data_IF_771631326876
#
_entry.id   IF_771631326876
#
_cell.length_a   1.000
_cell.length_b   1.000
_cell.length_c   1.000
_cell.angle_alpha   90.00
_cell.angle_beta   90.00
_cell.angle_gamma   90.00
#
_symmetry.space_group_name_H-M   'P 1'
#
loop_
_entity.id
_entity.type
_entity.pdbx_description
1 polymer ?
#
# COMPACT_ATOMS: atom_id res chain seq x y z
N UNK A 1 15.48 -11.94 17.96
CA UNK A 1 15.21 -12.89 16.86
C UNK A 1 14.11 -13.17 16.46
N UNK A 2 13.50 -12.56 15.14
CA UNK A 2 12.32 -12.88 14.79
C UNK A 2 12.43 -13.80 13.57
N UNK A 3 10.87 -14.78 13.55
CA UNK A 3 10.71 -15.95 12.74
C UNK A 3 9.29 -15.53 11.98
N UNK A 4 9.32 -15.54 10.74
CA UNK A 4 8.41 -15.59 9.87
C UNK A 4 7.74 -17.16 9.63
N UNK A 5 6.68 -17.08 10.26
CA UNK A 5 5.62 -19.03 9.51
C UNK A 5 4.54 -18.07 8.70
N UNK A 6 4.78 -19.59 7.68
CA UNK A 6 3.94 -19.86 6.79
C UNK A 6 3.48 -21.10 6.25
N UNK A 7 2.47 -21.47 5.95
CA UNK A 7 2.18 -22.54 5.27
C UNK A 7 2.83 -23.53 4.48
N UNK A 8 3.06 -22.27 3.08
CA UNK A 8 4.49 -23.07 1.97
C UNK A 8 5.66 -21.38 2.12
N UNK A 9 6.29 -22.17 2.63
CA UNK A 9 7.52 -21.08 1.98
C UNK A 9 8.70 -21.25 1.27
N UNK A 10 8.61 -20.64 0.59
CA UNK A 10 9.57 -20.57 -1.01
C UNK A 10 10.53 -19.85 -0.84
N UNK A 11 12.11 -20.16 -0.53
CA UNK A 11 13.48 -19.46 -0.27
C UNK A 11 14.09 -19.73 -1.20
N UNK A 12 14.90 -18.66 -1.74
CA UNK A 12 15.52 -18.39 -2.83
C UNK A 12 15.24 -20.03 -4.11
N UNK A 13 13.99 -19.88 -4.51
CA UNK A 13 13.72 -20.91 -5.15
C UNK A 13 13.54 -20.22 -6.95
N UNK A 14 13.93 -20.61 -8.19
CA UNK A 14 14.03 -20.78 -9.10
C UNK A 14 12.70 -21.16 -10.21
N UNK A 15 12.26 -20.39 -10.69
CA UNK A 15 11.11 -20.95 -11.89
C UNK A 15 9.83 -21.63 -10.99
N UNK A 16 10.21 -20.65 -10.58
CA UNK A 16 8.32 -21.16 -9.78
C UNK A 16 7.01 -21.30 -10.12
N UNK A 17 6.01 -22.52 -9.96
CA UNK A 17 4.68 -22.55 -10.61
C UNK A 17 3.84 -23.03 -9.12
N UNK A 18 2.74 -22.31 -9.42
CA UNK A 18 1.75 -22.57 -8.35
C UNK A 18 0.34 -22.53 -8.66
N UNK A 19 -0.33 -23.57 -9.48
CA UNK A 19 -1.32 -24.01 -10.16
C UNK A 19 -2.39 -24.53 -9.43
N UNK A 20 -3.78 -24.03 -9.49
CA UNK A 20 -4.86 -24.61 -8.98
C UNK A 20 -5.07 -24.92 -7.50
N UNK A 21 -4.50 -24.19 -6.71
CA UNK A 21 -3.77 -24.62 -5.60
C UNK A 21 -4.75 -24.37 -4.06
N UNK A 22 -4.64 -24.74 -3.63
CA UNK A 22 -5.71 -24.07 -2.10
C UNK A 22 -4.68 -23.97 -1.00
N UNK A 23 -4.66 -23.08 -0.47
CA UNK A 23 -3.83 -22.67 0.41
C UNK A 23 -5.04 -22.32 1.93
N UNK A 24 -5.50 -22.92 3.16
CA UNK A 24 -6.35 -22.44 3.64
C UNK A 24 -5.85 -22.77 5.31
N UNK A 25 -6.40 -21.93 6.44
CA UNK A 25 -6.20 -22.11 7.58
C UNK A 25 -4.96 -22.48 7.57
N UNK A 26 -4.08 -21.57 7.83
CA UNK A 26 -2.55 -21.62 7.95
C UNK A 26 -1.85 -20.35 9.19
N UNK A 27 -1.42 -21.46 10.03
CA UNK A 27 -0.70 -20.50 11.51
C UNK A 27 0.13 -19.71 10.46
N UNK A 28 0.42 -18.17 10.48
CA UNK A 28 1.17 -16.97 9.85
C UNK A 28 0.54 -16.93 7.73
N UNK A 29 1.66 -16.83 7.60
CA UNK A 29 1.51 -16.37 6.14
C UNK A 29 1.13 -17.40 5.27
N UNK A 30 0.43 -17.38 4.45
CA UNK A 30 -0.68 -18.64 3.27
C UNK A 30 0.86 -19.01 2.22
N UNK A 31 1.38 -18.12 1.81
CA UNK A 31 2.20 -18.52 0.45
C UNK A 31 3.67 -17.34 0.66
N UNK A 32 4.91 -18.01 1.30
CA UNK A 32 5.57 -17.00 1.53
C UNK A 32 7.06 -16.99 -0.01
N UNK A 33 7.37 -16.18 -0.20
CA UNK A 33 7.97 -15.99 -1.29
C UNK A 33 8.86 -14.91 -1.30
N UNK A 34 10.38 -15.57 -0.61
CA UNK A 34 11.68 -15.06 -0.37
C UNK A 34 12.88 -14.86 -1.34
N UNK A 35 13.09 -14.07 -1.79
CA UNK A 35 14.31 -14.00 -2.93
C UNK A 35 13.94 -14.65 -3.83
N UNK A 36 12.93 -15.12 -4.93
CA UNK A 36 12.40 -16.11 -5.48
C UNK A 36 12.81 -15.03 -6.68
N UNK A 37 13.57 -15.93 -7.89
CA UNK A 37 13.70 -15.51 -9.24
C UNK A 37 13.34 -16.23 -10.49
N UNK A 38 13.88 -15.33 -11.53
CA UNK A 38 13.19 -16.45 -12.94
C UNK A 38 11.68 -16.44 -13.29
N UNK A 39 11.28 -17.04 -13.81
CA UNK A 39 9.78 -16.88 -13.95
C UNK A 39 9.21 -17.24 -12.97
N UNK A 40 7.80 -16.65 -12.51
CA UNK A 40 6.93 -17.43 -11.10
C UNK A 40 5.74 -16.80 -12.02
N UNK A 41 5.01 -18.13 -11.24
CA UNK A 41 3.45 -17.91 -12.08
C UNK A 41 2.74 -18.53 -11.11
N UNK A 42 1.60 -17.46 -10.89
CA UNK A 42 1.04 -17.77 -9.57
C UNK A 42 -0.43 -18.06 -10.30
N UNK A 43 -1.58 -18.84 -10.63
CA UNK A 43 -2.61 -19.27 -11.58
C UNK A 43 -3.74 -19.85 -10.55
N UNK A 44 -5.18 -19.54 -10.96
CA UNK A 44 -5.84 -20.15 -10.14
C UNK A 44 -5.86 -20.55 -8.59
N UNK A 45 -5.23 -19.77 -8.17
CA UNK A 45 -4.91 -19.65 -6.50
C UNK A 45 -5.68 -19.22 -5.67
N UNK A 46 -5.56 -20.00 -4.83
CA UNK A 46 -6.60 -18.93 -3.00
C UNK A 46 -6.34 -19.60 -2.24
N UNK A 47 -5.88 -18.58 -1.39
CA UNK A 47 -5.33 -18.64 -0.03
C UNK A 47 -6.49 -17.86 0.83
N UNK A 48 -6.71 -18.57 2.03
CA UNK A 48 -7.82 -18.54 3.16
C UNK A 48 -7.82 -18.37 4.28
N UNK A 49 -8.56 -17.51 5.09
CA UNK A 49 -7.63 -17.84 6.73
C UNK A 49 -6.83 -17.97 6.93
N UNK A 50 -5.57 -17.38 6.50
CA UNK A 50 -4.06 -16.94 7.13
C UNK A 50 -4.03 -16.15 8.53
N UNK A 51 -3.60 -17.09 9.28
CA UNK A 51 -3.62 -15.87 10.76
C UNK A 51 -2.51 -16.30 11.36
N UNK A 52 -1.69 -15.34 12.03
CA UNK A 52 -0.85 -15.92 12.85
C UNK A 52 -1.59 -16.06 14.85
N UNK A 53 -1.26 -17.57 15.41
CA UNK A 53 -1.85 -17.63 16.46
C UNK A 53 -0.87 -17.30 17.57
N UNK A 54 -1.11 -16.87 18.62
CA UNK A 54 -0.53 -16.87 20.09
C UNK A 54 0.07 -15.85 20.74
N UNK A 55 0.61 -15.88 21.81
CA UNK A 55 1.52 -14.64 22.43
C UNK A 55 2.61 -15.52 22.40
N UNK A 56 3.71 -15.09 21.33
CA UNK A 56 5.38 -15.76 21.50
C UNK A 56 6.00 -14.84 22.10
N UNK A 57 7.26 -15.32 22.67
CA UNK A 57 8.10 -14.61 23.38
C UNK A 57 8.38 -13.86 22.72
N UNK A 58 9.14 -14.01 21.15
CA UNK A 58 9.48 -13.93 20.27
C UNK A 58 8.52 -12.78 19.21
N UNK A 59 9.34 -11.64 18.72
CA UNK A 59 8.37 -10.91 17.70
C UNK A 59 8.68 -11.78 16.61
N UNK A 60 6.98 -12.42 16.08
CA UNK A 60 6.80 -13.65 15.07
C UNK A 60 5.97 -12.70 14.44
N UNK A 61 5.78 -12.81 12.94
CA UNK A 61 5.21 -12.17 11.78
C UNK A 61 4.74 -12.88 10.85
N UNK A 62 3.05 -12.62 10.50
CA UNK A 62 2.44 -13.46 9.56
C UNK A 62 1.25 -12.78 9.43
N UNK A 63 0.31 -13.65 9.00
CA UNK A 63 -1.34 -13.61 8.61
C UNK A 63 -1.41 -12.73 7.37
N UNK A 64 -0.64 -12.90 6.26
CA UNK A 64 -0.46 -12.31 4.99
C UNK A 64 -0.96 -13.73 3.97
N UNK A 65 -2.01 -13.47 3.11
CA UNK A 65 -2.34 -14.19 2.38
C UNK A 65 -1.35 -14.66 1.30
N UNK A 66 -0.42 -13.95 0.72
CA UNK A 66 0.70 -13.83 -0.09
C UNK A 66 1.72 -13.08 0.20
N UNK A 67 2.73 -13.35 0.21
CA UNK A 67 3.94 -12.54 0.57
C UNK A 67 5.43 -12.77 -0.16
N UNK A 68 5.95 -11.58 -0.91
CA UNK A 68 7.05 -11.68 -1.81
C UNK A 68 8.06 -10.57 -1.54
N UNK A 69 8.93 -11.20 -0.88
CA UNK A 69 10.22 -10.42 -0.45
C UNK A 69 11.47 -10.51 -1.23
N UNK A 70 12.26 -9.44 -1.48
CA UNK A 70 12.90 -9.26 -1.92
C UNK A 70 14.14 -8.38 -0.91
N UNK A 71 15.30 -9.00 -0.21
CA UNK A 71 16.19 -8.63 0.61
C UNK A 71 15.49 -7.75 1.74
N UNK A 72 14.78 -8.36 2.50
CA UNK A 72 14.52 -7.67 3.70
C UNK A 72 15.36 -8.04 4.75
N UNK A 73 16.30 -6.89 5.03
CA UNK A 73 16.93 -7.01 6.44
C UNK A 73 16.22 -7.44 7.18
N UNK A 74 16.43 -8.83 8.10
CA UNK A 74 15.13 -9.27 8.58
C UNK A 74 14.61 -7.70 9.74
N UNK A 75 13.32 -7.89 9.70
CA UNK A 75 12.54 -6.46 10.04
C UNK A 75 12.81 -6.49 11.67
N UNK A 76 13.57 -7.50 12.12
CA UNK A 76 14.07 -7.05 13.75
C UNK A 76 15.75 -6.26 13.83
N UNK A 77 16.24 -6.07 12.39
CA UNK A 77 17.36 -5.76 12.68
C UNK A 77 17.92 -3.95 12.29
N UNK A 78 16.83 -3.24 11.91
CA UNK A 78 17.27 -1.90 11.38
C UNK A 78 17.73 -0.86 12.63
N UNK A 79 18.01 -1.25 13.48
CA UNK A 79 18.88 -0.65 15.06
C UNK A 79 19.68 -0.76 14.75
N UNK A 80 20.46 -1.82 14.67
CA UNK A 80 21.58 -2.46 15.19
C UNK A 80 22.99 -2.93 14.31
N UNK A 81 22.07 -3.07 12.70
CA UNK A 81 23.58 -3.20 11.31
C UNK A 81 23.22 -1.96 10.86
N UNK A 82 23.49 -0.82 10.92
CA UNK A 82 23.21 -0.01 9.73
C UNK A 82 25.02 0.43 8.75
N UNK A 83 25.90 -1.48 9.48
CA UNK A 83 27.18 -1.49 8.75
C UNK A 83 26.76 -2.38 7.24
N UNK A 84 26.14 -3.09 7.34
CA UNK A 84 26.20 -4.93 6.42
C UNK A 84 24.69 -5.15 5.43
N UNK A 85 23.93 -3.97 5.77
CA UNK A 85 22.95 -4.28 4.88
C UNK A 85 23.04 -4.11 3.31
N UNK A 86 24.43 -3.63 3.13
CA UNK A 86 24.95 -3.82 1.58
C UNK A 86 25.40 -5.59 1.28
N UNK A 87 25.50 -5.75 2.00
CA UNK A 87 26.48 -7.35 1.51
C UNK A 87 25.34 -8.38 1.34
N UNK A 88 24.01 -8.43 1.39
CA UNK A 88 23.32 -9.14 0.68
C UNK A 88 22.96 -8.64 -0.40
N UNK A 89 24.13 -8.28 -1.19
CA UNK A 89 23.90 -7.94 -3.06
C UNK A 89 23.94 -8.79 -3.77
N UNK A 90 22.87 -10.04 -3.65
CA UNK A 90 22.50 -10.99 -4.87
C UNK A 90 21.94 -10.01 -5.48
N UNK A 91 22.38 -9.46 -7.09
CA UNK A 91 21.79 -8.80 -7.50
C UNK A 91 20.45 -10.16 -8.04
N UNK A 92 19.75 -10.06 -7.29
CA UNK A 92 18.46 -11.32 -8.01
C UNK A 92 17.85 -10.88 -9.23
N UNK A 93 18.67 -11.30 -10.67
CA UNK A 93 18.42 -10.65 -12.02
C UNK A 93 16.65 -10.24 -12.11
N UNK A 94 16.79 -9.88 -13.86
CA UNK A 94 15.06 -9.79 -13.81
C UNK A 94 14.45 -10.80 -13.57
N UNK A 95 13.38 -10.75 -12.70
CA UNK A 95 12.50 -11.46 -12.63
C UNK A 95 10.97 -11.20 -12.92
N UNK A 96 10.06 -12.63 -13.36
CA UNK A 96 8.69 -11.73 -13.76
C UNK A 96 7.56 -12.54 -13.09
N UNK A 97 7.13 -11.95 -12.37
CA UNK A 97 6.09 -12.80 -11.55
C UNK A 97 4.73 -12.26 -12.29
N UNK A 98 3.97 -13.76 -12.69
CA UNK A 98 2.79 -13.51 -13.50
C UNK A 98 1.73 -14.32 -12.68
N UNK A 99 0.92 -13.29 -11.72
CA UNK A 99 -0.17 -13.42 -10.82
C UNK A 99 -1.73 -13.43 -11.18
N UNK A 100 -2.23 -14.26 -11.58
CA UNK A 100 -4.14 -14.17 -12.44
C UNK A 100 -4.77 -15.16 -11.43
N UNK A 101 -5.90 -14.94 -11.71
CA UNK A 101 -7.03 -15.32 -10.79
C UNK A 101 -7.00 -15.54 -9.06
N UNK A 102 -6.39 -14.88 -8.87
CA UNK A 102 -5.42 -15.05 -7.29
C UNK A 102 -6.50 -14.63 -6.36
N UNK A 103 -7.34 -16.08 -5.40
CA UNK A 103 -7.94 -15.07 -4.45
C UNK A 103 -7.66 -15.12 -3.27
N UNK A 104 -7.12 -13.72 -2.23
CA UNK A 104 -7.09 -13.83 -0.64
C UNK A 104 -8.03 -13.32 -0.04
N UNK A 105 -8.77 -14.09 0.84
CA UNK A 105 -9.49 -13.62 1.71
C UNK A 105 -9.14 -13.81 3.52
N UNK A 106 -9.99 -12.90 3.64
CA UNK A 106 -10.52 -13.74 5.68
C UNK A 106 -8.59 -13.88 6.10
N UNK A 107 -7.51 -13.21 5.52
CA UNK A 107 -6.32 -13.22 5.87
C UNK A 107 -6.34 -12.44 7.09
N UNK A 108 -5.93 -12.58 7.99
CA UNK A 108 -5.70 -11.74 9.02
C UNK A 108 -4.13 -11.35 9.82
N UNK A 109 -4.02 -10.38 9.54
CA UNK A 109 -2.30 -9.96 9.56
C UNK A 109 -1.97 -9.31 11.16
N UNK A 110 -1.31 -9.96 12.04
CA UNK A 110 -0.71 -9.72 13.03
C UNK A 110 0.74 -9.62 13.68
N UNK A 111 1.29 -8.76 14.22
CA UNK A 111 2.41 -9.24 15.22
C UNK A 111 2.12 -10.11 16.67
N UNK A 112 2.59 -10.47 17.07
CA UNK A 112 2.98 -10.97 18.21
C UNK A 112 3.29 -10.66 19.82
N UNK A 113 3.54 -9.32 19.44
CA UNK A 113 4.23 -8.59 20.36
C UNK A 113 3.23 -6.88 20.32
N UNK A 114 2.92 -6.15 21.66
CA UNK A 114 2.69 -5.11 21.32
C UNK A 114 3.54 -4.19 21.10
N UNK A 115 4.39 -3.91 20.82
CA UNK A 115 4.80 -3.11 20.14
C UNK A 115 4.38 -1.89 19.52
N UNK A 116 3.92 -1.22 20.07
CA UNK A 116 3.60 0.51 18.98
C UNK A 116 4.38 0.89 18.20
N UNK A 117 4.76 0.03 17.09
CA UNK A 117 5.26 -0.80 15.51
C UNK A 117 4.35 0.41 14.21
N UNK A 118 4.68 1.77 14.70
CA UNK A 118 4.40 2.55 13.88
C UNK A 118 4.51 1.99 12.36
N UNK A 119 3.71 2.69 11.12
CA UNK A 119 4.10 2.07 10.34
C UNK A 119 5.16 1.75 9.50
N UNK A 120 6.14 2.51 10.28
CA UNK A 120 7.29 2.64 9.96
C UNK A 120 8.18 1.19 10.18
N UNK A 121 7.78 0.51 11.03
CA UNK A 121 8.94 -0.92 11.83
C UNK A 121 8.44 -1.96 11.88
N UNK A 122 6.67 -1.97 11.32
CA UNK A 122 6.44 -3.42 11.19
C UNK A 122 5.06 -2.99 9.81
N UNK A 123 5.35 -3.71 9.18
CA UNK A 123 4.43 -3.73 7.80
C UNK A 123 4.13 -4.94 7.18
N UNK A 124 2.70 -5.17 7.34
CA UNK A 124 2.23 -6.65 7.02
C UNK A 124 0.94 -6.22 6.05
N UNK A 125 0.90 -6.50 4.69
CA UNK A 125 -0.29 -6.73 3.92
C UNK A 125 -0.91 -7.72 4.56
N UNK A 126 -2.93 -7.79 4.58
CA UNK A 126 -3.27 -8.99 4.79
C UNK A 126 -3.73 -9.56 3.67
N UNK A 127 -4.01 -9.33 2.41
CA UNK A 127 -4.07 -9.79 0.96
C UNK A 127 -2.90 -10.72 0.48
N UNK A 128 -2.34 -9.34 0.15
CA UNK A 128 -0.97 -9.47 -0.27
C UNK A 128 0.44 -8.61 0.30
N UNK A 129 1.33 -8.63 0.54
CA UNK A 129 2.70 -8.28 0.76
C UNK A 129 3.90 -8.73 -0.41
N UNK A 130 4.71 -7.00 -0.51
CA UNK A 130 5.51 -7.45 -1.74
C UNK A 130 6.21 -6.15 -1.14
N UNK A 131 7.49 -6.74 -1.23
CA UNK A 131 8.32 -6.00 -0.33
C UNK A 131 9.62 -6.17 -1.70
N UNK A 132 10.32 -5.01 -2.19
CA UNK A 132 11.43 -4.52 -3.16
C UNK A 132 12.34 -3.59 -2.20
N UNK A 133 13.30 -4.33 -1.40
CA UNK A 133 14.10 -3.46 -0.97
C UNK A 133 15.54 -3.81 -1.18
N UNK A 134 16.51 -2.87 -0.74
CA UNK A 134 18.03 -3.25 -1.15
C UNK A 134 18.64 -2.70 -2.47
N UNK A 135 18.79 -3.34 -3.23
CA UNK A 135 19.29 -3.50 -4.46
C UNK A 135 18.41 -4.18 -5.53
N UNK A 136 17.34 -4.52 -5.43
CA UNK A 136 16.47 -5.34 -5.94
C UNK A 136 15.94 -4.71 -7.08
N UNK A 137 16.18 -4.82 -8.37
CA UNK A 137 16.14 -4.22 -9.70
C UNK A 137 15.52 -5.44 -10.71
N UNK A 138 15.08 -4.30 -12.00
CA UNK A 138 14.81 -5.31 -13.30
C UNK A 138 13.44 -6.31 -12.46
N UNK A 139 12.90 -6.34 -11.58
CA UNK A 139 11.19 -7.36 -10.99
C UNK A 139 10.35 -6.55 -11.79
N UNK A 140 9.56 -7.44 -12.84
CA UNK A 140 8.49 -6.93 -13.15
C UNK A 140 6.74 -8.11 -12.51
N UNK A 141 6.17 -7.37 -11.98
CA UNK A 141 5.03 -7.93 -11.41
C UNK A 141 4.15 -7.66 -12.03
N UNK A 142 2.99 -8.41 -11.98
CA UNK A 142 1.85 -8.42 -13.25
C UNK A 142 1.10 -9.52 -12.45
N UNK A 143 -0.31 -8.97 -12.13
CA UNK A 143 -1.36 -9.18 -11.00
C UNK A 143 -2.57 -9.11 -11.65
N UNK A 144 -3.50 -9.86 -12.06
CA UNK A 144 -4.72 -9.98 -13.14
C UNK A 144 -5.56 -10.86 -12.36
N UNK A 145 -6.95 -10.35 -12.77
CA UNK A 145 -8.38 -10.56 -12.24
C UNK A 145 -7.83 -11.83 -10.97
N UNK A 146 -7.72 -10.46 -9.67
CA UNK A 146 -7.25 -10.70 -8.90
C UNK A 146 -8.46 -10.55 -7.48
N UNK A 147 -8.22 -11.28 -6.37
CA UNK A 147 -9.16 -10.70 -5.96
C UNK A 147 -8.89 -10.62 -4.02
N UNK A 148 -9.13 -9.74 -3.49
CA UNK A 148 -8.52 -9.48 -2.13
C UNK A 148 -9.78 -8.90 -1.02
N UNK A 149 -9.95 -9.76 -0.35
CA UNK A 149 -11.18 -9.42 0.57
C UNK A 149 -11.25 -9.71 1.50
N UNK A 150 -11.88 -9.37 2.38
CA UNK A 150 -12.49 -9.71 4.06
C UNK A 150 -10.95 -9.18 4.64
N UNK A 151 -9.73 -9.26 4.09
CA UNK A 151 -8.62 -9.10 4.81
C UNK A 151 -8.65 -8.15 5.68
N UNK A 152 -7.75 -8.87 7.65
CA UNK A 152 -7.77 -7.45 8.74
C UNK A 152 -6.43 -7.45 8.46
N UNK A 153 -5.97 -6.38 8.69
CA UNK A 153 -4.62 -6.27 9.51
C UNK A 153 -4.57 -5.33 10.44
N UNK A 154 -3.78 -5.10 12.10
CA UNK A 154 -3.62 -4.47 12.79
C UNK A 154 -2.53 -3.24 12.52
N UNK A 155 -1.92 -3.44 11.44
CA UNK A 155 -1.38 -2.13 10.80
C UNK A 155 -1.31 -1.63 9.35
N UNK A 156 -0.91 -2.11 7.67
CA UNK A 156 -1.34 -1.11 6.64
C UNK A 156 -1.35 -1.85 5.88
N UNK A 157 -2.25 -1.85 4.36
CA UNK A 157 -2.32 -2.41 3.50
C UNK A 157 -2.93 -3.90 3.44
N UNK A 158 -4.54 -4.09 3.97
CA UNK A 158 -5.13 -4.83 4.22
C UNK A 158 -5.18 -5.74 3.23
N UNK A 159 -6.08 -5.09 2.19
CA UNK A 159 -5.93 -5.83 1.03
C UNK A 159 -5.11 -6.13 -0.02
N UNK A 160 -3.71 -4.93 0.01
CA UNK A 160 -2.51 -5.35 -0.28
C UNK A 160 -1.62 -4.10 0.04
N UNK A 161 -0.32 -4.79 0.36
CA UNK A 161 0.88 -3.69 0.39
C UNK A 161 1.61 -4.28 -0.37
N UNK A 162 2.25 -2.53 -0.78
CA UNK A 162 3.51 -2.18 -1.70
C UNK A 162 4.72 -1.83 -0.90
N UNK A 163 5.55 -2.42 -0.53
CA UNK A 163 6.45 -1.68 0.03
C UNK A 163 8.26 -1.11 -1.12
N UNK A 164 8.25 -0.08 -1.11
CA UNK A 164 9.45 -0.27 -2.19
C UNK A 164 10.71 1.04 -1.53
N UNK A 165 11.76 0.29 -0.72
CA UNK A 165 12.85 1.21 -0.23
C UNK A 165 14.21 1.21 -0.63
N UNK A 166 15.14 1.65 -0.43
CA UNK A 166 17.02 1.42 -0.22
C UNK A 166 16.61 2.35 -1.80
N UNK A 167 17.85 1.49 -2.67
CA UNK A 167 17.81 1.72 -4.27
C UNK A 167 17.78 0.79 -5.07
N UNK A 168 16.22 0.31 -4.45
CA UNK A 168 15.29 -0.18 -5.68
C UNK A 168 15.22 0.21 -6.66
N UNK A 169 15.41 -0.05 -7.76
CA UNK A 169 15.31 0.71 -9.04
C UNK A 169 14.97 -0.19 -10.35
N UNK A 170 14.15 0.45 -11.41
CA UNK A 170 13.56 -0.07 -12.27
C UNK A 170 12.91 -1.59 -12.25
N UNK A 171 12.21 -1.60 -11.20
CA UNK A 171 11.01 -2.17 -11.05
C UNK A 171 9.67 -1.87 -11.58
N UNK A 172 8.46 -2.56 -11.83
CA UNK A 172 7.64 -2.49 -12.23
C UNK A 172 6.34 -3.60 -11.81
N UNK A 173 5.38 -2.97 -10.87
CA UNK A 173 4.37 -3.59 -10.31
C UNK A 173 2.63 -3.00 -11.59
N UNK A 174 1.97 -4.41 -11.90
CA UNK A 174 1.01 -3.53 -12.70
C UNK A 174 -0.33 -4.27 -12.09
N UNK A 175 -1.02 -4.41 -11.69
CA UNK A 175 -2.38 -4.38 -11.13
C UNK A 175 -3.34 -4.52 -11.54
N UNK A 176 -4.72 -5.41 -12.73
CA UNK A 176 -5.11 -5.13 -13.64
C UNK A 176 -6.13 -6.08 -13.62
N UNK A 177 -7.67 -5.23 -13.50
CA UNK A 177 -8.86 -5.64 -13.50
C UNK A 177 -9.17 -6.38 -12.09
N UNK A 178 -8.15 -5.97 -10.98
CA UNK A 178 -8.16 -6.56 -9.48
C UNK A 178 -9.76 -5.68 -8.64
N UNK A 179 -9.89 -6.94 -7.80
CA UNK A 179 -11.02 -6.33 -7.11
C UNK A 179 -10.77 -6.31 -5.69
N UNK A 180 -10.16 -5.34 -5.13
CA UNK A 180 -10.15 -4.72 -3.73
C UNK A 180 -11.23 -4.77 -2.88
N UNK A 181 -11.82 -5.32 -1.67
CA UNK A 181 -13.01 -5.69 -1.38
C UNK A 181 -12.89 -5.64 0.33
N UNK A 182 -14.00 -4.67 1.02
CA UNK A 182 -14.36 -5.08 2.19
C UNK A 182 -12.98 -5.43 3.13
N UNK A 183 -12.03 -5.02 2.65
CA UNK A 183 -10.33 -5.28 3.65
C UNK A 183 -10.54 -4.00 4.46
N UNK A 184 -9.72 -4.25 6.20
CA UNK A 184 -10.18 -3.54 7.11
C UNK A 184 -8.46 -3.21 7.94
N UNK A 185 -7.99 -2.36 8.17
CA UNK A 185 -7.37 -1.83 8.69
C UNK A 185 -7.47 -1.63 10.54
N UNK A 186 -7.00 -1.71 11.21
CA UNK A 186 -7.25 -1.53 12.79
C UNK A 186 -6.21 -0.61 13.06
N UNK A 187 -6.82 -0.13 14.71
CA UNK A 187 -6.39 1.28 15.16
C UNK A 187 -5.33 1.72 14.48
N UNK A 188 -5.76 3.13 14.18
CA UNK A 188 -4.87 4.13 13.86
C UNK A 188 -4.23 4.52 12.44
N UNK A 189 -4.19 3.48 12.08
CA UNK A 189 -3.42 2.82 10.71
C UNK A 189 -4.12 2.98 9.47
N UNK A 190 -3.54 3.03 8.58
CA UNK A 190 -3.87 3.14 6.68
C UNK A 190 -3.54 1.69 5.79
N UNK A 191 -4.24 2.75 5.07
CA UNK A 191 -5.01 2.24 3.37
C UNK A 191 -4.85 0.74 3.43
N UNK A 192 -6.59 0.55 3.93
CA UNK A 192 -7.45 -0.57 3.98
C UNK A 192 -7.40 -1.36 2.71
N UNK A 193 -7.82 -0.86 1.85
CA UNK A 193 -7.68 -1.85 0.44
C UNK A 193 -5.87 -1.75 -0.03
N UNK A 194 -5.63 -0.76 -0.34
CA UNK A 194 -3.86 -0.83 -0.50
C UNK A 194 -2.68 0.18 0.20
N UNK A 195 -1.72 -0.09 0.24
CA UNK A 195 -0.90 0.92 1.03
C UNK A 195 0.49 0.76 0.37
N UNK A 196 0.66 2.17 -0.39
CA UNK A 196 1.77 1.95 -1.29
C UNK A 196 3.18 2.59 -0.08
N UNK A 197 4.15 2.32 -0.23
CA UNK A 197 5.38 3.15 0.49
C UNK A 197 6.72 3.02 -0.17
N UNK A 198 7.15 4.42 -0.35
CA UNK A 198 8.41 4.19 -0.96
C UNK A 198 9.23 5.40 0.34
N UNK A 199 10.00 4.49 0.80
CA UNK A 199 11.08 4.86 1.28
C UNK A 199 12.52 5.05 1.04
N UNK A 200 13.71 6.02 1.06
CA UNK A 200 14.97 6.23 0.81
C UNK A 200 15.70 5.29 1.83
N UNK A 201 15.14 5.38 3.33
CA UNK A 201 15.94 4.64 4.11
C UNK A 201 14.87 4.31 5.59
N UNK A 202 14.59 3.42 5.83
CA UNK A 202 13.89 2.92 7.43
C UNK A 202 14.96 3.55 8.43
N UNK A 203 14.90 4.67 9.53
CA UNK A 203 15.67 4.99 10.48
C UNK A 203 17.43 5.74 10.30
N UNK A 204 17.29 5.48 9.08
CA UNK A 204 19.09 6.08 8.56
C UNK A 204 18.75 7.60 8.32
N UNK A 205 19.57 8.32 8.96
CA UNK A 205 19.82 9.82 8.68
C UNK A 205 20.60 9.91 6.95
N UNK A 206 21.07 9.27 6.25
CA UNK A 206 22.06 9.25 5.83
C UNK A 206 20.59 9.27 4.23
N UNK A 207 21.12 10.38 3.51
CA UNK A 207 20.17 10.58 2.23
C UNK A 207 21.15 9.29 1.36
N UNK A 208 20.26 8.50 0.28
CA UNK A 208 20.62 7.47 -0.44
C UNK A 208 21.02 8.50 -1.87
N UNK A 209 22.74 8.00 -2.34
CA UNK A 209 22.82 8.84 -3.39
C UNK A 209 22.10 8.14 -4.71
N UNK A 210 20.63 7.33 -4.95
CA UNK A 210 19.81 6.81 -5.83
C UNK A 210 18.25 6.69 -5.38
N UNK A 211 17.65 7.02 -5.32
CA UNK A 211 16.22 7.02 -5.28
C UNK A 211 15.96 5.66 -5.79
N UNK A 212 15.11 4.87 -5.04
CA UNK A 212 13.88 4.05 -6.07
C UNK A 212 12.72 4.31 -7.36
N UNK A 213 13.43 3.41 -8.58
CA UNK A 213 13.04 4.44 -9.80
C UNK A 213 11.74 3.43 -10.38
N UNK A 214 10.74 3.11 -8.89
CA UNK A 214 9.88 1.67 -9.87
C UNK A 214 8.52 2.59 -10.09
N UNK A 215 7.82 2.00 -11.23
CA UNK A 215 6.71 2.22 -12.01
C UNK A 215 5.19 1.61 -11.29
N UNK A 216 4.50 1.94 -10.75
CA UNK A 216 3.02 1.52 -10.52
C UNK A 216 2.07 1.95 -11.11
N UNK A 217 1.40 0.77 -11.96
CA UNK A 217 -0.15 1.26 -12.68
C UNK A 217 -1.04 0.40 -12.05
N UNK A 218 -2.09 0.75 -11.81
CA UNK A 218 -3.38 -0.27 -11.78
C UNK A 218 -4.49 0.13 -12.61
N UNK A 219 -4.54 -0.36 -13.18
CA UNK A 219 -5.90 -0.50 -14.41
C UNK A 219 -7.10 -1.30 -14.45
N UNK A 220 -8.30 -0.58 -14.45
CA UNK A 220 -9.24 -1.21 -14.03
C UNK A 220 -9.77 -1.69 -12.83
N UNK A 221 -9.04 -1.38 -11.59
CA UNK A 221 -9.06 -2.00 -10.74
C UNK A 221 -10.25 -1.22 -9.76
N UNK A 222 -11.10 -2.37 -8.85
CA UNK A 222 -12.24 -1.94 -8.01
C UNK A 222 -11.91 -1.70 -6.34
N UNK A 223 -12.01 -0.69 -6.03
CA UNK A 223 -11.50 -0.54 -4.56
C UNK A 223 -13.05 -0.30 -4.00
N UNK A 224 -13.27 -1.12 -3.37
CA UNK A 224 -15.03 -1.07 -2.83
C UNK A 224 -14.71 -1.76 -0.91
N UNK A 225 -15.80 -0.82 -0.57
CA UNK A 225 -15.98 -1.00 0.70
C UNK A 225 -14.68 -1.36 2.18
N UNK A 226 -13.62 -0.39 1.75
CA UNK A 226 -12.49 -1.09 2.38
C UNK A 226 -12.80 0.06 3.69
N UNK A 227 -12.31 -0.26 4.44
CA UNK A 227 -11.96 0.65 5.78
C UNK A 227 -10.23 0.98 6.74
N UNK A 228 -10.19 1.71 6.80
CA UNK A 228 -9.05 2.71 7.68
C UNK A 228 -8.81 3.54 8.21
N UNK A 229 -7.89 4.20 9.27
CA UNK A 229 -8.11 5.59 9.44
C UNK A 229 -7.91 6.54 8.60
N UNK A 230 -6.61 6.05 7.65
CA UNK A 230 -6.96 7.05 6.32
C UNK A 230 -6.46 6.57 5.51
N UNK A 231 -7.20 6.63 4.15
CA UNK A 231 -7.11 5.53 2.52
C UNK A 231 -7.66 4.58 3.12
N UNK A 232 -9.05 4.69 3.12
CA UNK A 232 -9.53 3.80 3.16
C UNK A 232 -9.74 2.70 2.06
N UNK A 233 -9.83 3.15 0.86
CA UNK A 233 -9.46 2.53 -0.47
C UNK A 233 -7.95 2.27 -0.32
N UNK A 234 -7.02 3.33 -1.07
CA UNK A 234 -5.53 3.83 -1.00
C UNK A 234 -5.05 4.29 0.05
N UNK A 235 -3.74 4.23 0.24
CA UNK A 235 -3.18 5.37 1.51
C UNK A 235 -1.47 4.90 0.50
N UNK A 236 -1.49 6.40 0.09
CA UNK A 236 0.48 6.29 -0.71
C UNK A 236 1.43 7.43 0.16
N UNK A 237 2.30 6.88 0.73
CA UNK A 237 3.05 7.80 1.56
C UNK A 237 4.80 7.44 1.09
N UNK A 238 5.05 8.64 0.90
CA UNK A 238 6.57 8.34 0.11
C UNK A 238 7.54 9.58 0.98
N UNK A 239 8.55 8.90 1.64
CA UNK A 239 9.29 9.92 2.19
C UNK A 239 10.42 10.77 1.54
N UNK A 240 10.51 10.60 -0.01
CA UNK A 240 11.62 10.66 -0.91
C UNK A 240 11.46 12.12 -1.50
N UNK A 241 12.87 12.20 -2.28
CA UNK A 241 12.94 13.03 -3.41
C UNK A 241 13.88 13.01 -4.52
N UNK A 242 14.46 13.37 -5.48
CA UNK A 242 14.21 14.99 -5.91
C UNK A 242 13.88 14.62 -7.76
N UNK A 243 13.21 15.45 -8.24
CA UNK A 243 12.94 15.95 -9.25
C UNK A 243 13.58 15.02 -10.55
N UNK A 244 12.88 15.06 -12.17
CA UNK A 244 13.41 15.48 -12.64
C UNK A 244 12.93 14.06 -14.13
N UNK A 245 12.34 12.85 -13.61
CA UNK A 245 11.73 11.92 -14.36
C UNK A 245 10.58 11.16 -14.09
N UNK A 246 9.83 10.88 -15.42
CA UNK A 246 8.46 10.13 -15.50
C UNK A 246 8.13 9.07 -14.85
N UNK A 247 9.63 8.44 -14.77
CA UNK A 247 9.36 6.90 -14.83
C UNK A 247 9.46 6.46 -13.71
N UNK A 248 8.59 7.07 -12.28
CA UNK A 248 8.33 7.02 -11.17
C UNK A 248 7.37 7.27 -10.31
N UNK A 249 5.80 7.46 -11.97
CA UNK A 249 4.80 7.72 -11.27
C UNK A 249 3.75 6.56 -10.46
N UNK A 250 2.85 6.59 -10.05
CA UNK A 250 1.82 6.16 -9.79
C UNK A 250 0.45 6.15 -10.90
N UNK A 251 0.36 5.29 -11.24
CA UNK A 251 -0.86 5.82 -12.44
C UNK A 251 -2.02 4.67 -12.00
N UNK A 252 -3.24 5.48 -12.08
CA UNK A 252 -4.74 4.70 -11.54
C UNK A 252 -5.49 4.68 -12.73
N UNK A 253 -6.00 3.81 -13.50
CA UNK A 253 -6.47 4.15 -15.05
C UNK A 253 -7.84 3.53 -15.21
N UNK A 254 -8.83 3.96 -15.02
CA UNK A 254 -10.21 3.44 -14.91
C UNK A 254 -10.17 2.72 -14.13
N UNK A 255 -10.05 3.34 -13.00
CA UNK A 255 -10.59 2.80 -11.76
C UNK A 255 -11.33 2.87 -10.67
N UNK A 256 -12.00 2.65 -9.89
CA UNK A 256 -13.59 3.06 -8.74
C UNK A 256 -12.96 2.79 -7.39
N UNK A 257 -13.34 3.97 -6.65
CA UNK A 257 -13.43 3.41 -5.69
C UNK A 257 -14.72 4.22 -4.66
N UNK A 258 -15.32 2.79 -4.86
CA UNK A 258 -16.88 3.14 -4.07
C UNK A 258 -17.15 2.63 -2.44
N UNK A 259 -17.74 3.09 -1.97
CA UNK A 259 -18.42 2.96 -0.20
C UNK A 259 -17.13 2.82 0.33
N UNK A 260 -15.78 3.58 0.55
CA UNK A 260 -14.79 3.24 1.07
C UNK A 260 -14.75 4.05 2.35
N UNK A 261 -14.29 3.37 3.42
CA UNK A 261 -14.53 4.49 4.77
C UNK A 261 -12.97 4.91 5.91
N UNK A 262 -12.73 6.56 6.03
CA UNK A 262 -11.57 6.45 6.56
C UNK A 262 -12.02 7.23 7.86
N UNK A 263 -11.61 7.07 9.00
CA UNK A 263 -11.76 7.75 10.37
C UNK A 263 -11.36 9.50 10.41
N UNK A 264 -10.27 9.72 9.36
CA UNK A 264 -9.45 10.61 9.30
C UNK A 264 -9.12 11.57 8.03
N UNK A 265 -8.28 10.61 7.40
CA UNK A 265 -8.36 11.63 5.80
C UNK A 265 -8.39 10.73 4.70
N UNK A 266 -8.87 11.38 3.44
CA UNK A 266 -8.84 10.09 2.22
C UNK A 266 -9.62 9.26 2.05
N UNK A 267 -10.94 9.06 2.29
CA UNK A 267 -11.96 8.15 2.54
C UNK A 267 -11.63 6.90 1.54
N UNK A 268 -11.38 7.74 0.43
CA UNK A 268 -10.63 6.95 -1.15
C UNK A 268 -9.37 6.80 -0.93
N UNK A 269 -9.14 7.96 -1.15
CA UNK A 269 -7.70 7.88 -1.42
C UNK A 269 -6.85 9.18 -0.34
N UNK A 270 -6.18 8.44 0.00
CA UNK A 270 -4.59 9.65 0.94
C UNK A 270 -3.65 9.46 0.33
N UNK A 271 -2.87 10.44 0.12
CA UNK A 271 -1.80 10.92 -0.17
C UNK A 271 -0.74 11.72 0.46
N UNK A 272 0.05 11.31 1.48
CA UNK A 272 1.08 12.72 1.62
C UNK A 272 2.46 11.91 1.63
N UNK A 273 3.09 12.74 2.13
CA UNK A 273 5.04 12.47 2.10
C UNK A 273 5.20 13.20 3.09
N UNK A 274 6.39 12.68 3.32
CA UNK A 274 7.27 13.18 5.13
C UNK A 274 7.91 14.32 4.97
N UNK A 275 8.10 14.85 5.71
CA UNK A 275 8.28 15.95 5.33
C UNK A 275 10.37 15.74 6.43
N UNK A 276 10.81 15.93 5.39
CA UNK A 276 12.87 15.92 5.67
C UNK A 276 13.25 17.19 5.17
N UNK A 277 13.76 17.68 6.70
CA UNK A 277 14.98 18.59 7.11
C UNK A 277 14.82 20.15 5.69
N UNK A 278 15.06 21.00 6.99
CA UNK A 278 14.69 22.70 6.12
C UNK A 278 15.85 22.93 4.95
N UNK A 279 15.03 23.23 4.22
CA UNK A 279 16.25 23.91 3.10
C UNK A 279 16.27 23.25 1.81
N UNK A 280 15.85 22.27 1.44
CA UNK A 280 15.43 21.19 0.52
C UNK A 280 14.26 21.24 -0.43
N UNK A 281 14.15 22.15 -1.47
CA UNK A 281 13.06 22.00 -2.54
C UNK A 281 12.37 20.59 -2.86
N UNK A 282 10.88 19.91 -2.17
CA UNK A 282 10.56 18.75 -2.14
C UNK A 282 10.05 18.76 -3.57
N UNK A 283 10.55 18.19 -4.72
CA UNK A 283 9.85 17.74 -5.64
C UNK A 283 9.63 15.70 -5.76
N UNK A 284 7.74 16.08 -5.70
CA UNK A 284 7.35 14.98 -5.25
C UNK A 284 6.56 14.15 -6.74
N UNK A 285 6.99 13.06 -7.23
CA UNK A 285 6.83 12.22 -8.57
C UNK A 285 4.96 12.33 -8.53
N UNK A 286 4.41 12.86 -9.80
CA UNK A 286 2.78 12.91 -9.48
C UNK A 286 2.33 11.16 -9.85
N UNK A 287 1.17 11.62 -8.86
CA UNK A 287 0.04 10.54 -9.27
C UNK A 287 -0.96 10.98 -10.13
N UNK A 288 -1.16 9.84 -10.96
CA UNK A 288 -2.04 10.27 -12.08
C UNK A 288 -3.34 9.36 -11.98
N UNK A 289 -4.21 10.14 -11.94
CA UNK A 289 -5.62 9.20 -12.13
C UNK A 289 -6.44 9.54 -13.58
N UNK A 290 -6.87 8.65 -14.30
CA UNK A 290 -7.15 8.88 -15.48
C UNK A 290 -8.46 7.88 -15.74
N UNK A 291 -9.96 8.49 -15.78
CA UNK A 291 -10.90 8.47 -16.10
C UNK A 291 -11.65 7.62 -15.23
N UNK A 292 -11.25 8.14 -14.02
CA UNK A 292 -10.96 7.79 -12.34
C UNK A 292 -12.91 7.45 -11.75
N UNK A 293 -13.26 7.10 -10.67
CA UNK A 293 -14.51 7.09 -10.25
C UNK A 293 -14.22 6.58 -8.93
N UNK A 294 -15.12 7.94 -7.91
CA UNK A 294 -14.74 8.34 -6.22
C UNK A 294 -16.72 8.24 -6.02
N UNK A 295 -17.11 6.89 -5.73
CA UNK A 295 -18.96 7.10 -5.40
C UNK A 295 -19.09 6.77 -4.03
N UNK A 296 -19.94 7.33 -3.02
CA UNK A 296 -20.28 7.04 -2.05
C UNK A 296 -19.32 6.58 -0.93
N UNK A 297 -18.07 7.27 -1.04
CA UNK A 297 -16.72 7.10 0.26
C UNK A 297 -17.31 8.43 1.68
N UNK A 298 -16.86 7.83 2.54
CA UNK A 298 -17.44 8.58 3.88
C UNK A 298 -15.90 8.61 4.53
N UNK A 299 -16.13 9.88 5.23
CA UNK A 299 -15.16 9.66 6.31
C UNK A 299 -16.06 9.72 7.54
N UNK A 300 -15.73 8.73 8.49
CA UNK A 300 -16.69 8.07 9.56
C UNK A 300 -16.24 8.71 10.86
N UNK A 301 -16.29 9.37 11.88
CA UNK A 301 -16.36 9.86 13.07
C UNK A 301 -15.38 8.21 13.79
N UNK A 302 -14.10 8.53 14.00
CA UNK A 302 -13.47 7.44 14.83
C UNK A 302 -14.37 6.90 16.14
N UNK A 303 -14.86 5.71 16.15
CA UNK A 303 -15.92 5.48 17.61
C UNK A 303 -14.15 4.43 18.12
N UNK A 304 -13.05 5.00 18.52
CA UNK A 304 -12.02 4.64 18.77
C UNK A 304 -12.27 4.71 20.17
N UNK A 305 -11.49 3.33 21.25
CA UNK A 305 -12.38 3.15 22.36
C UNK A 305 -10.57 3.96 22.93
N UNK A 306 -11.01 5.36 23.87
CA UNK A 306 -9.86 6.10 24.57
C UNK A 306 -9.52 7.25 24.08
N UNK A 307 -10.04 7.41 22.85
CA UNK A 307 -10.04 8.79 22.31
C UNK A 307 -11.29 9.51 22.70
N UNK A 308 -10.69 10.25 23.74
CA UNK A 308 -11.67 11.31 24.30
C UNK A 308 -11.11 13.24 23.35
N UNK A 309 -10.68 12.74 22.52
CA UNK A 309 -10.30 14.09 21.36
C UNK A 309 -11.18 14.00 20.62
N UNK A 310 -12.05 14.71 20.50
CA UNK A 310 -13.34 15.54 20.00
C UNK A 310 -12.03 16.70 19.06
N UNK A 311 -11.22 16.07 18.25
CA UNK A 311 -10.64 16.76 17.20
C UNK A 311 -11.30 16.59 16.06
N UNK A 312 -12.05 17.43 15.88
CA UNK A 312 -13.09 17.71 14.22
C UNK A 312 -11.67 18.36 13.10
N UNK A 313 -11.26 16.61 12.70
CA UNK A 313 -10.88 17.17 11.47
C UNK A 313 -11.44 16.01 10.44
N UNK A 314 -13.16 16.73 10.46
CA UNK A 314 -13.92 16.39 9.80
C UNK A 314 -13.61 17.15 8.42
N UNK A 315 -12.96 16.60 7.15
CA UNK A 315 -12.17 17.65 6.55
C UNK A 315 -11.29 16.87 5.26
N UNK A 316 -10.74 15.90 5.57
CA UNK A 316 -9.66 15.37 4.77
C UNK A 316 -10.57 15.00 2.96
N UNK A 317 -11.84 14.80 3.42
CA UNK A 317 -12.69 14.23 1.83
C UNK A 317 -12.40 12.90 1.36
N UNK A 318 -12.95 12.86 -0.14
CA UNK A 318 -12.69 11.30 -0.12
C UNK A 318 -11.38 11.31 -0.96
N UNK A 319 -10.89 11.95 -1.39
CA UNK A 319 -9.56 12.21 -1.81
C UNK A 319 -8.79 13.35 -0.97
N UNK A 320 -7.57 12.73 -0.46
CA UNK A 320 -6.99 13.86 0.57
C UNK A 320 -5.38 13.81 -0.06
N UNK A 321 -4.45 14.58 -0.66
CA UNK A 321 -3.44 15.12 -0.82
C UNK A 321 -2.88 16.29 -0.51
N UNK A 322 -1.23 15.63 0.87
CA UNK A 322 -0.43 16.82 1.24
C UNK A 322 0.84 16.76 0.28
N UNK A 323 1.36 17.91 -0.25
CA UNK A 323 2.51 18.57 -0.67
C UNK A 323 2.89 17.25 -2.40
N UNK A 324 2.33 16.50 -2.34
CA UNK A 324 2.10 15.74 -3.58
C UNK A 324 2.24 15.66 -4.72
N UNK A 325 2.36 16.69 -5.98
CA UNK A 325 1.56 16.38 -7.08
C UNK A 325 0.73 15.49 -7.68
N UNK A 326 -0.59 15.66 -8.08
CA UNK A 326 -1.86 15.14 -8.46
C UNK A 326 -2.50 15.41 -10.09
N UNK A 327 -2.15 14.40 -10.90
CA UNK A 327 -2.63 14.68 -12.33
C UNK A 327 -3.47 13.97 -12.60
N UNK A 328 -4.99 15.06 -12.21
CA UNK A 328 -6.46 14.29 -13.22
C UNK A 328 -6.45 14.54 -14.85
N UNK A 329 -6.20 13.26 -15.19
CA UNK A 329 -6.39 13.60 -16.66
C UNK A 329 -7.50 12.24 -17.19
N UNK A 330 -8.45 13.36 -18.50
CA UNK A 330 -9.52 12.48 -18.72
C UNK A 330 -10.88 12.47 -17.37
N UNK A 331 -11.56 11.87 -17.89
CA UNK A 331 -13.11 11.68 -16.98
C UNK A 331 -12.90 11.36 -15.55
N UNK A 332 -12.03 11.82 -14.64
CA UNK A 332 -12.49 11.80 -13.71
C UNK A 332 -13.95 12.60 -12.87
N UNK A 333 -14.46 11.37 -11.85
CA UNK A 333 -16.16 12.03 -11.32
C UNK A 333 -16.00 11.64 -9.97
N UNK A 334 -16.34 12.31 -8.74
CA UNK A 334 -16.58 12.53 -7.71
C UNK A 334 -18.33 12.84 -7.38
N UNK A 335 -18.98 11.54 -6.64
CA UNK A 335 -20.15 11.62 -6.68
C UNK A 335 -20.57 11.14 -5.07
N UNK A 336 -21.93 11.25 -4.23
CA UNK A 336 -21.87 11.15 -3.20
C UNK A 336 -21.11 10.82 -2.31
N UNK A 337 -20.33 11.61 -1.80
CA UNK A 337 -19.12 11.56 -0.72
C UNK A 337 -19.32 12.53 0.09
N UNK A 338 -19.38 11.80 1.37
CA UNK A 338 -20.10 12.84 2.19
C UNK A 338 -18.84 14.17 2.82
N UNK A 339 -19.31 15.56 2.96
CA UNK A 339 -18.40 16.49 3.16
C UNK A 339 -17.30 16.51 1.82
N UNK A 340 -15.93 16.66 2.25
CA UNK A 340 -15.34 17.34 1.24
C UNK A 340 -15.29 16.46 0.10
N UNK A 341 -14.98 16.58 -1.32
CA UNK A 341 -14.81 15.46 -2.33
C UNK A 341 -13.13 15.68 -2.35
N UNK A 342 -12.91 16.44 -2.64
CA UNK A 342 -11.24 16.63 -2.95
C UNK A 342 -10.61 17.78 -1.98
N UNK A 343 -9.09 17.54 -1.30
CA UNK A 343 -8.68 18.34 -0.47
C UNK A 343 -7.36 17.96 -0.89
N UNK A 344 -6.30 19.63 -1.20
CA UNK A 344 -5.17 19.51 -1.25
C UNK A 344 -4.69 20.19 -1.15
N UNK A 345 -3.62 20.11 0.28
CA UNK A 345 -2.80 20.79 0.86
C UNK A 345 -1.49 21.10 0.29
N UNK A 346 -0.87 22.05 -0.05
CA UNK A 346 0.26 22.44 -0.55
C UNK A 346 0.48 21.93 -1.78
N UNK A 347 -0.29 21.57 -2.54
CA UNK A 347 -0.27 20.38 -3.51
C UNK A 347 0.08 20.64 -4.76
N UNK A 348 0.22 20.72 -6.19
CA UNK A 348 0.33 21.33 -7.11
C UNK A 348 -1.03 20.42 -7.85
N UNK A 349 -1.78 20.52 -8.16
CA UNK A 349 -3.08 20.17 -9.55
C UNK A 349 -2.45 20.47 -10.53
N UNK A 350 -2.92 19.26 -11.55
CA UNK A 350 -3.02 19.36 -13.23
C UNK A 350 -4.13 18.96 -13.70
N UNK A 351 -5.30 19.36 -14.13
CA UNK A 351 -6.02 18.77 -14.58
C UNK A 351 -6.43 19.16 -15.88
N UNK A 352 -6.82 17.85 -16.58
CA UNK A 352 -5.84 17.60 -18.26
C UNK A 352 -7.42 17.40 -18.99
N UNK A 353 -7.87 18.17 -19.87
CA UNK A 353 -8.95 17.73 -20.68
C UNK A 353 -10.27 16.70 -20.16
N UNK A 354 -11.40 17.68 -20.01
CA UNK A 354 -12.73 17.00 -19.61
C UNK A 354 -12.73 16.31 -18.56
N UNK A 355 -12.14 16.53 -17.31
CA UNK A 355 -12.46 16.33 -15.90
C UNK A 355 -14.24 16.93 -15.35
N UNK A 356 -14.97 16.03 -15.82
CA UNK A 356 -16.27 16.27 -15.22
C UNK A 356 -16.48 16.08 -13.41
N UNK A 357 -16.47 16.72 -12.76
CA UNK A 357 -16.22 17.27 -11.09
C UNK A 357 -18.09 17.28 -11.01
N UNK A 358 -18.38 16.11 -10.90
CA UNK A 358 -20.44 16.53 -10.43
C UNK A 358 -20.09 16.30 -8.62
N UNK A 359 -20.25 17.70 -8.10
CA UNK A 359 -20.24 17.12 -6.50
C UNK A 359 -21.54 17.09 -6.21
N UNK A 360 -21.99 16.52 -5.87
CA UNK A 360 -23.60 16.06 -5.40
C UNK A 360 -22.95 15.52 -4.04
N UNK A 361 -23.08 16.79 -3.53
CA UNK A 361 -23.13 17.03 -1.84
C UNK A 361 -24.64 16.67 -1.31
N UNK A 362 -24.84 15.44 -0.56
CA UNK A 362 -25.81 15.41 0.54
C UNK A 362 -25.96 16.25 2.07
N UNK A 363 -26.09 17.28 2.24
CA UNK A 363 -25.91 18.41 3.31
C UNK A 363 -24.93 18.54 3.95
N UNK A 364 -24.87 19.42 4.40
CA UNK A 364 -23.44 20.58 5.30
C UNK A 364 -22.24 20.63 4.33
N UNK A 365 -22.74 21.85 3.72
CA UNK A 365 -21.44 22.74 3.79
C UNK A 365 -20.45 22.85 5.24
N UNK A 366 -19.20 22.33 4.98
CA UNK A 366 -18.44 23.05 6.12
C UNK A 366 -17.20 24.12 4.93
N UNK A 367 -17.16 25.03 5.83
CA UNK A 367 -16.21 26.22 5.11
C UNK A 367 -14.93 25.74 4.69
N UNK A 368 -13.76 26.15 4.19
CA UNK A 368 -12.40 26.19 4.25
C UNK A 368 -11.90 27.25 4.14
N UNK A 369 -11.41 28.03 5.08
CA UNK A 369 -10.62 29.02 5.21
C UNK A 369 -9.16 28.20 5.21
N UNK A 370 -8.67 28.87 3.86
CA UNK A 370 -6.59 28.03 4.00
C UNK A 370 -6.37 29.95 4.31
N UNK A 371 -5.60 29.53 5.37
CA UNK A 371 -4.35 30.58 5.85
C UNK A 371 -3.45 30.27 4.53
#
# INVERSE_FOLDING_TARGET
MSTEVSALALLNCRDVNITNTLVQRSNGTGILMMNTYGNVLIDNTTVLESYLEGNSSWLVYGGSGLSIQFNPCPLTFIHEHTENANNYAHGYGSSTYTISNLLTAKNRGKATKNQNLSCGQAKFGGGAWIVLGGNTSNVNISISDSTFKDNYVESCGAGMLILIYNSSNNNRISVLGATIENNTVGSQEVGGGLQIFYSACFGGTTIPSSFPTSTLEFVSCNFDNNRAYSGGGVNIYSNELPGGDDKRAVHFINCSWTGNTASRYGAAVHIMAGVFVSGVRIHYHPIVFTDCKFVSNKIVPATFPGDNLLVQFNGGGALFSNVVPIIFDRNTTFNDSNGTALCLSSSIASFRVGPRFCFITTGETMVGQCP
#
